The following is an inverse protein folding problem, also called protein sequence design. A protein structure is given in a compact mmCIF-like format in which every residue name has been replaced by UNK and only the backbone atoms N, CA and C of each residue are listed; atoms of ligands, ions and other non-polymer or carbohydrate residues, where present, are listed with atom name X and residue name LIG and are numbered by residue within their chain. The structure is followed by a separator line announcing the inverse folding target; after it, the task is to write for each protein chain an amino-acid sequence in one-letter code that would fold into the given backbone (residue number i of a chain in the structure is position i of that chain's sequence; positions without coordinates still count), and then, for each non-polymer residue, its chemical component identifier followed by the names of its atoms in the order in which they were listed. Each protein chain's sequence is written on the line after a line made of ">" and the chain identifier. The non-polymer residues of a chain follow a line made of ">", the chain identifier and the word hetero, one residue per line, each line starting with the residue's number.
data_IF_460443229295
#
_entry.id   IF_460443229295
#
_cell.length_a   1.000
_cell.length_b   1.000
_cell.length_c   1.000
_cell.angle_alpha   90.00
_cell.angle_beta   90.00
_cell.angle_gamma   90.00
#
_symmetry.space_group_name_H-M   'P 1'
#
loop_
_entity.id
_entity.type
_entity.pdbx_description
1 polymer ?
#
# COMPACT_ATOMS: atom_id res chain seq x y z
N UNK A 1 -16.77 21.09 9.27
CA UNK A 1 -15.10 21.69 9.56
C UNK A 1 -14.18 20.34 9.59
N UNK A 2 -14.82 19.00 10.38
CA UNK A 2 -13.96 18.48 10.65
C UNK A 2 -13.64 17.30 9.60
N UNK A 3 -14.68 17.39 8.87
CA UNK A 3 -14.35 16.35 7.66
C UNK A 3 -13.87 16.51 6.66
N UNK A 4 -13.95 17.93 5.93
CA UNK A 4 -13.26 18.82 4.91
C UNK A 4 -11.54 18.51 5.54
N UNK A 5 -11.02 18.60 6.70
CA UNK A 5 -9.48 18.40 7.01
C UNK A 5 -9.42 16.82 6.85
N UNK A 6 -10.34 15.47 7.10
CA UNK A 6 -9.97 14.49 6.78
C UNK A 6 -9.14 14.13 5.18
N UNK A 7 -10.06 15.16 4.64
CA UNK A 7 -10.02 14.64 3.18
C UNK A 7 -8.60 14.94 2.36
N UNK A 8 -8.32 16.03 3.16
CA UNK A 8 -6.64 16.85 2.87
C UNK A 8 -5.92 16.11 3.05
N UNK A 9 -5.90 15.38 4.23
CA UNK A 9 -4.42 14.66 5.09
C UNK A 9 -4.76 13.23 4.79
N UNK A 10 -5.63 12.83 3.84
CA UNK A 10 -5.84 11.05 3.23
C UNK A 10 -5.70 10.80 2.12
N UNK A 11 -5.62 12.12 0.80
CA UNK A 11 -5.60 11.88 -0.70
C UNK A 11 -4.09 11.93 -0.98
N UNK A 12 -3.11 12.66 -0.47
CA UNK A 12 -1.76 12.29 -1.66
C UNK A 12 -0.40 11.92 -1.29
N UNK A 13 -0.28 11.05 -0.40
CA UNK A 13 0.63 10.02 -0.57
C UNK A 13 0.50 9.31 -1.24
N UNK A 14 0.76 8.97 -2.51
CA UNK A 14 0.83 7.69 -3.37
C UNK A 14 2.35 7.56 -4.00
N UNK A 15 3.33 7.65 -3.51
CA UNK A 15 4.63 6.87 -4.46
C UNK A 15 5.63 6.55 -3.20
N UNK A 16 5.64 4.92 -3.36
CA UNK A 16 6.75 4.46 -2.23
C UNK A 16 6.78 2.98 -1.81
N UNK A 17 5.38 2.21 -2.32
CA UNK A 17 5.21 1.06 -1.20
C UNK A 17 5.34 -0.80 -1.95
N UNK A 18 5.62 0.16 -3.31
CA UNK A 18 5.70 -1.76 -3.70
C UNK A 18 6.89 -1.46 -5.37
N UNK A 19 8.15 -0.93 -4.48
CA UNK A 19 8.94 -1.20 -5.36
C UNK A 19 9.90 -2.61 -5.32
N UNK A 20 9.81 -3.29 -4.15
CA UNK A 20 10.64 -4.43 -3.77
C UNK A 20 9.89 -5.55 -4.36
N UNK A 21 8.83 -5.98 -5.08
CA UNK A 21 7.94 -7.16 -5.08
C UNK A 21 8.59 -7.55 -6.84
N UNK A 22 9.20 -6.61 -7.23
CA UNK A 22 9.33 -6.81 -8.93
C UNK A 22 11.16 -7.89 -9.62
N UNK A 23 11.64 -7.35 -8.40
CA UNK A 23 12.89 -7.91 -8.65
C UNK A 23 13.12 -9.62 -8.73
N UNK A 24 12.46 -10.07 -7.65
CA UNK A 24 13.14 -11.74 -7.25
C UNK A 24 12.14 -12.35 -7.76
N UNK A 25 11.54 -12.58 -8.88
CA UNK A 25 10.87 -13.80 -9.68
C UNK A 25 11.68 -14.56 -10.70
N UNK A 26 12.79 -13.82 -11.11
CA UNK A 26 13.48 -14.13 -12.21
C UNK A 26 13.90 -15.56 -12.51
N UNK A 27 14.56 -16.19 -11.52
CA UNK A 27 15.66 -16.83 -11.73
C UNK A 27 14.70 -18.52 -11.38
N UNK A 28 13.76 -19.23 -11.03
CA UNK A 28 13.39 -19.82 -11.15
C UNK A 28 12.27 -20.89 -12.05
N UNK A 29 13.28 -21.33 -13.26
CA UNK A 29 12.67 -21.89 -14.39
C UNK A 29 13.58 -23.09 -14.88
N UNK A 30 13.46 -24.19 -14.03
CA UNK A 30 13.51 -25.52 -14.19
C UNK A 30 13.68 -26.59 -12.87
N UNK A 31 13.23 -27.40 -12.89
CA UNK A 31 12.90 -28.91 -12.56
C UNK A 31 12.05 -28.91 -11.67
N UNK A 32 11.44 -30.22 -11.51
CA UNK A 32 9.92 -31.03 -11.29
C UNK A 32 10.26 -32.14 -10.75
N UNK A 33 9.47 -32.49 -9.66
CA UNK A 33 9.07 -33.83 -9.32
C UNK A 33 7.48 -33.72 -8.08
N UNK A 34 6.51 -34.39 -7.81
CA UNK A 34 5.35 -34.56 -7.98
C UNK A 34 4.71 -34.40 -6.77
N UNK A 35 3.79 -34.01 -6.14
CA UNK A 35 2.11 -34.56 -5.85
C UNK A 35 0.96 -33.47 -5.14
N UNK A 36 0.55 -33.17 -6.13
CA UNK A 36 0.09 -32.01 -6.19
C UNK A 36 -1.63 -32.11 -6.14
N UNK A 37 -2.78 -31.94 -5.97
CA UNK A 37 -4.37 -31.35 -7.14
C UNK A 37 -3.63 -30.38 -8.22
N UNK A 38 -4.80 -30.62 -8.92
CA UNK A 38 -4.08 -29.94 -10.28
C UNK A 38 -3.31 -28.57 -10.24
N UNK A 39 -2.56 -28.09 -9.81
CA UNK A 39 -1.76 -27.30 -10.32
C UNK A 39 -1.87 -27.25 -11.87
N UNK A 40 -2.71 -25.76 -12.16
CA UNK A 40 -2.20 -25.52 -13.39
C UNK A 40 -0.81 -25.83 -14.00
N UNK A 41 -0.55 -26.21 -15.24
CA UNK A 41 0.67 -26.17 -16.03
C UNK A 41 1.29 -25.13 -16.03
N UNK A 42 2.58 -24.98 -15.75
CA UNK A 42 3.41 -23.63 -15.97
C UNK A 42 3.28 -23.43 -17.49
N UNK A 43 2.76 -22.17 -17.65
CA UNK A 43 2.36 -21.94 -19.20
C UNK A 43 4.00 -22.01 -20.44
N UNK A 44 3.74 -22.41 -20.98
CA UNK A 44 5.23 -22.13 -21.74
C UNK A 44 4.81 -21.63 -23.90
N UNK A 45 6.00 -21.07 -23.68
CA UNK A 45 5.93 -20.68 -25.46
C UNK A 45 5.89 -21.92 -26.55
N UNK A 46 5.11 -21.98 -27.47
CA UNK A 46 4.95 -22.86 -28.61
C UNK A 46 6.01 -22.98 -29.89
N UNK A 47 6.56 -22.00 -29.28
CA UNK A 47 7.83 -21.59 -30.51
C UNK A 47 9.36 -21.35 -29.51
N UNK A 48 10.43 -21.31 -30.32
CA UNK A 48 11.54 -20.43 -29.45
C UNK A 48 11.73 -18.94 -30.11
N UNK A 49 11.02 -18.54 -31.27
CA UNK A 49 10.47 -17.09 -31.23
C UNK A 49 9.94 -16.62 -30.41
N UNK A 50 8.85 -17.00 -30.30
CA UNK A 50 7.61 -16.86 -28.99
C UNK A 50 8.38 -17.02 -27.58
N UNK A 51 9.15 -17.74 -27.14
CA UNK A 51 9.78 -17.62 -25.96
C UNK A 51 11.21 -16.59 -25.91
N UNK A 52 11.89 -16.33 -27.46
CA UNK A 52 12.51 -14.79 -27.60
C UNK A 52 12.19 -13.81 -27.12
N UNK A 53 11.03 -13.93 -27.75
CA UNK A 53 9.91 -12.49 -27.50
C UNK A 53 9.77 -12.44 -26.11
N UNK A 54 8.93 -13.32 -25.73
CA UNK A 54 8.61 -13.23 -23.59
C UNK A 54 9.70 -12.87 -23.24
N UNK A 55 11.37 -13.39 -23.46
CA UNK A 55 12.47 -12.87 -22.47
C UNK A 55 12.86 -11.62 -22.80
N UNK A 56 12.56 -10.97 -23.56
CA UNK A 56 12.80 -9.57 -24.39
C UNK A 56 12.22 -8.81 -23.62
N UNK A 57 10.44 -8.60 -23.45
CA UNK A 57 10.02 -8.12 -22.52
C UNK A 57 10.17 -8.46 -21.06
N UNK A 58 10.15 -9.33 -21.17
CA UNK A 58 10.65 -9.81 -19.37
C UNK A 58 11.91 -9.29 -19.06
N UNK A 59 12.58 -9.12 -19.99
CA UNK A 59 14.38 -8.40 -19.62
C UNK A 59 14.08 -6.60 -19.59
N UNK A 60 13.51 -6.15 -19.92
CA UNK A 60 13.10 -4.46 -20.52
C UNK A 60 13.16 -4.09 -19.33
N UNK A 61 14.06 -2.96 -18.88
CA UNK A 61 14.02 -2.46 -17.48
C UNK A 61 13.04 -0.69 -18.05
N UNK A 62 12.80 -0.27 -19.09
CA UNK A 62 12.12 1.30 -19.19
C UNK A 62 10.93 0.39 -19.56
N UNK A 63 9.78 0.78 -18.76
CA UNK A 63 8.60 0.60 -18.86
C UNK A 63 7.79 1.21 -20.15
N UNK A 64 8.07 2.29 -20.80
CA UNK A 64 8.00 2.30 -22.25
C UNK A 64 7.90 1.72 -23.33
N UNK A 65 9.26 1.07 -23.23
CA UNK A 65 9.71 -0.10 -24.24
C UNK A 65 8.69 -1.65 -23.58
N UNK A 66 9.14 -1.83 -22.69
CA UNK A 66 8.36 -2.87 -22.05
C UNK A 66 6.76 -3.15 -22.49
N UNK A 67 6.26 -2.30 -22.39
CA UNK A 67 5.03 -2.15 -22.93
C UNK A 67 4.86 -2.40 -24.37
N UNK A 68 5.48 -1.67 -25.06
CA UNK A 68 6.14 -1.89 -26.53
C UNK A 68 6.06 -3.17 -27.23
N UNK A 69 6.93 -3.70 -25.95
CA UNK A 69 7.54 -5.43 -26.76
C UNK A 69 6.43 -6.37 -25.77
N UNK A 70 5.64 -5.42 -24.76
CA UNK A 70 4.06 -7.00 -24.86
C UNK A 70 3.50 -7.03 -25.15
N UNK A 71 2.67 -5.18 -26.09
CA UNK A 71 1.67 -5.09 -27.22
C UNK A 71 2.24 -6.17 -28.80
N UNK A 72 3.95 -5.80 -29.36
CA UNK A 72 3.85 -6.36 -29.85
C UNK A 72 3.69 -8.17 -30.20
N UNK A 73 4.22 -8.44 -28.85
CA UNK A 73 4.18 -9.99 -28.14
C UNK A 73 2.58 -10.50 -28.51
N UNK A 74 1.54 -9.64 -27.90
CA UNK A 74 0.50 -9.82 -28.08
C UNK A 74 -0.45 -10.10 -29.33
N UNK A 75 0.74 -9.02 -30.07
CA UNK A 75 -0.58 -8.85 -31.51
C UNK A 75 0.37 -10.71 -32.14
N UNK A 76 1.54 -10.80 -32.08
CA UNK A 76 1.91 -11.50 -32.50
C UNK A 76 2.06 -12.99 -32.09
N UNK A 77 1.33 -13.31 -31.11
CA UNK A 77 0.82 -14.66 -30.37
C UNK A 77 -0.57 -14.53 -29.40
N UNK A 78 -1.00 -14.34 -30.70
CA UNK A 78 -2.84 -14.49 -29.87
C UNK A 78 -3.24 -15.31 -29.25
N UNK A 79 -2.83 -16.46 -29.34
CA UNK A 79 -3.27 -17.39 -28.55
C UNK A 79 -2.05 -18.22 -27.72
N UNK A 80 -0.96 -17.37 -27.33
CA UNK A 80 -0.09 -17.91 -26.11
C UNK A 80 -0.59 -18.31 -25.09
N UNK A 81 0.38 -19.07 -24.67
CA UNK A 81 -0.42 -19.63 -23.08
C UNK A 81 0.51 -18.64 -22.18
N UNK A 82 1.75 -17.70 -22.91
CA UNK A 82 1.94 -16.79 -21.60
C UNK A 82 1.09 -15.27 -21.75
N UNK A 83 0.12 -15.39 -22.20
CA UNK A 83 -0.60 -13.93 -22.01
C UNK A 83 -0.60 -13.38 -20.56
N UNK A 84 -0.83 -14.18 -20.05
CA UNK A 84 -1.18 -13.77 -18.22
C UNK A 84 0.21 -13.33 -17.88
N UNK A 85 1.29 -14.04 -18.20
CA UNK A 85 2.60 -13.23 -18.13
C UNK A 85 2.88 -11.97 -18.69
N UNK A 86 2.71 -11.96 -19.81
CA UNK A 86 2.28 -10.40 -20.67
C UNK A 86 2.00 -9.34 -20.03
N UNK A 87 0.51 -9.75 -20.00
CA UNK A 87 -0.56 -8.87 -19.39
C UNK A 87 0.00 -8.14 -17.69
N UNK A 88 -0.20 -9.16 -17.19
CA UNK A 88 1.15 -8.80 -15.56
C UNK A 88 2.52 -8.04 -15.74
N UNK A 89 3.34 -8.19 -16.94
CA UNK A 89 4.65 -7.23 -16.95
C UNK A 89 3.92 -5.83 -17.73
N UNK A 90 2.99 -5.62 -18.67
CA UNK A 90 2.10 -4.55 -18.80
C UNK A 90 1.60 -3.81 -17.63
N UNK A 91 1.35 -4.74 -16.53
CA UNK A 91 0.35 -4.32 -15.36
C UNK A 91 1.20 -3.33 -14.46
N UNK A 92 2.43 -4.46 -14.22
CA UNK A 92 4.02 -3.65 -13.82
C UNK A 92 4.47 -2.36 -14.62
N UNK A 93 4.42 -2.14 -15.23
CA UNK A 93 5.38 -1.17 -16.11
C UNK A 93 4.07 0.01 -16.43
N UNK A 94 3.06 -0.45 -16.54
CA UNK A 94 2.18 0.93 -16.03
C UNK A 94 1.68 1.42 -15.22
N UNK A 95 2.01 0.80 -13.96
CA UNK A 95 2.03 1.11 -12.30
C UNK A 95 3.31 2.03 -12.28
N UNK A 96 4.86 1.41 -12.67
CA UNK A 96 5.84 2.22 -12.72
C UNK A 96 5.46 3.59 -13.66
N UNK A 97 4.93 3.94 -14.43
CA UNK A 97 4.44 5.51 -14.98
C UNK A 97 3.37 5.59 -14.50
N UNK A 98 2.59 5.42 -13.20
CA UNK A 98 1.76 5.82 -12.34
C UNK A 98 -0.03 6.35 -13.63
N UNK A 99 0.29 5.25 -14.56
CA UNK A 99 -1.15 5.30 -15.72
C UNK A 99 -2.22 4.33 -15.01
N UNK A 100 -2.45 5.02 -14.01
CA UNK A 100 -3.77 3.73 -13.40
C UNK A 100 -4.87 3.41 -14.15
N UNK A 101 -5.37 3.77 -14.79
CA UNK A 101 -6.34 3.43 -15.66
C UNK A 101 -5.69 2.15 -16.89
N UNK A 102 -5.05 1.95 -17.32
CA UNK A 102 -4.06 1.34 -17.98
C UNK A 102 -3.53 -0.08 -16.93
N UNK A 103 -3.58 0.47 -15.89
CA UNK A 103 -2.86 -0.42 -14.48
C UNK A 103 -4.12 -1.36 -14.24
N UNK A 104 -5.21 -0.79 -14.13
CA UNK A 104 -6.48 -1.41 -14.31
C UNK A 104 -7.30 -2.21 -15.72
N UNK A 105 -6.95 -2.05 -16.66
CA UNK A 105 -7.45 -2.77 -17.62
C UNK A 105 -6.64 -4.13 -17.88
N UNK A 106 -5.18 -3.88 -17.65
CA UNK A 106 -4.23 -4.78 -17.90
C UNK A 106 -4.33 -5.84 -16.52
N UNK A 107 -4.04 -5.15 -15.50
CA UNK A 107 -4.05 -6.15 -14.32
C UNK A 107 -6.11 -6.80 -14.19
N UNK A 108 -7.15 -6.43 -14.81
CA UNK A 108 -8.02 -7.52 -14.93
C UNK A 108 -7.94 -8.48 -16.17
N UNK A 109 -7.31 -7.95 -16.90
CA UNK A 109 -6.65 -9.32 -18.25
C UNK A 109 -6.14 -9.82 -17.37
N UNK A 110 -5.15 -9.74 -16.69
CA UNK A 110 -4.15 -10.35 -16.03
C UNK A 110 -5.28 -11.64 -15.19
N UNK A 111 -6.02 -11.12 -14.41
CA UNK A 111 -7.16 -11.98 -13.66
C UNK A 111 -8.01 -12.46 -14.63
N UNK A 112 -8.24 -12.13 -15.94
CA UNK A 112 -9.41 -12.90 -16.87
C UNK A 112 -8.41 -14.02 -16.96
N UNK A 113 -6.79 -13.98 -17.45
CA UNK A 113 -6.56 -15.38 -18.02
C UNK A 113 -6.01 -16.30 -16.09
N UNK A 114 -5.60 -15.56 -15.21
CA UNK A 114 -5.53 -16.29 -14.04
C UNK A 114 -5.66 -15.80 -12.61
N UNK A 115 -7.25 -15.91 -12.49
CA UNK A 115 -7.96 -15.16 -11.09
C UNK A 115 -6.78 -15.16 -9.96
N UNK A 116 -6.09 -16.17 -9.78
CA UNK A 116 -5.43 -16.31 -9.22
C UNK A 116 -3.68 -15.54 -8.76
N UNK A 117 -3.56 -14.67 -9.99
CA UNK A 117 -2.47 -14.07 -10.09
C UNK A 117 -2.18 -13.20 -9.06
N UNK A 118 -1.51 -13.45 -7.84
CA UNK A 118 -1.32 -12.97 -6.55
C UNK A 118 -0.91 -11.39 -6.69
N UNK A 119 0.22 -10.95 -7.86
CA UNK A 119 0.33 -10.03 -8.31
C UNK A 119 -0.42 -8.83 -9.16
N UNK A 120 -1.30 -9.28 -9.94
CA UNK A 120 -2.24 -8.15 -10.38
C UNK A 120 -3.19 -7.69 -9.31
N UNK A 121 -3.88 -9.05 -7.97
CA UNK A 121 -4.73 -8.81 -7.07
C UNK A 121 -4.22 -7.73 -6.14
N UNK A 122 -3.09 -7.62 -6.22
CA UNK A 122 -2.43 -6.94 -5.04
C UNK A 122 -2.14 -5.70 -5.89
N UNK A 123 -1.55 -5.47 -7.17
CA UNK A 123 -1.61 -4.16 -7.82
C UNK A 123 -3.24 -3.09 -7.95
N UNK A 124 -4.23 -4.29 -8.71
CA UNK A 124 -5.59 -3.74 -8.53
C UNK A 124 -5.78 -3.21 -7.29
N UNK A 125 -5.85 -4.05 -6.38
CA UNK A 125 -6.57 -3.21 -4.46
C UNK A 125 -5.45 -2.27 -4.31
N UNK A 126 -4.04 -2.22 -4.69
CA UNK A 126 -3.40 -0.55 -3.82
C UNK A 126 -3.95 0.42 -5.03
N UNK A 127 -4.03 0.33 -6.64
CA UNK A 127 -4.54 0.85 -7.39
C UNK A 127 -5.84 1.34 -7.43
N UNK A 128 -6.99 0.76 -6.83
CA UNK A 128 -8.36 1.20 -6.76
C UNK A 128 -8.14 1.91 -5.51
N UNK A 129 -7.37 1.47 -4.24
CA UNK A 129 -7.75 2.29 -3.28
C UNK A 129 -7.14 3.59 -3.19
N UNK A 130 -5.87 4.02 -4.28
CA UNK A 130 -5.55 4.81 -4.38
C UNK A 130 -6.06 6.02 -5.17
N UNK A 131 -6.81 5.46 -6.14
CA UNK A 131 -7.61 6.42 -7.00
C UNK A 131 -8.59 6.85 -6.82
N UNK A 132 -9.38 6.50 -5.39
CA UNK A 132 -11.07 6.56 -5.38
C UNK A 132 -10.75 7.38 -4.74
N UNK A 133 -11.66 8.18 -5.30
CA UNK A 133 -12.09 9.74 -4.96
C UNK A 133 -13.29 9.71 -3.96
N UNK A 134 -13.83 9.87 -2.55
CA UNK A 134 -14.75 10.12 -2.12
C UNK A 134 -16.27 10.80 -2.54
N UNK A 135 -15.95 11.85 -3.61
CA UNK A 135 -16.68 12.29 -4.21
C UNK A 135 -17.35 11.79 -5.50
N UNK A 136 -17.21 10.73 -5.47
CA UNK A 136 -17.53 10.21 -6.60
C UNK A 136 -18.62 9.30 -6.35
N UNK A 137 -19.73 8.98 -6.76
CA UNK A 137 -21.13 8.18 -6.46
C UNK A 137 -20.63 7.19 -6.33
N UNK A 138 -19.82 6.33 -7.31
CA UNK A 138 -19.48 5.11 -7.23
C UNK A 138 -17.89 4.34 -5.88
N UNK A 139 -17.79 5.40 -5.21
CA UNK A 139 -16.80 5.50 -4.32
C UNK A 139 -16.27 3.97 -3.45
N UNK A 140 -18.10 3.62 -2.91
CA UNK A 140 -17.53 2.43 -1.61
C UNK A 140 -17.79 1.60 -2.32
N UNK A 141 -18.22 1.14 -3.64
CA UNK A 141 -18.17 -0.02 -4.26
C UNK A 141 -16.67 -0.28 -4.86
N UNK A 142 -16.03 1.15 -5.48
CA UNK A 142 -14.78 0.62 -5.78
C UNK A 142 -13.91 0.11 -4.68
N UNK A 143 -13.97 0.70 -2.76
CA UNK A 143 -13.17 0.44 -2.43
C UNK A 143 -13.63 -1.40 -1.95
N UNK A 144 -14.61 -1.54 -1.84
CA UNK A 144 -15.20 -3.29 -2.06
C UNK A 144 -14.08 -3.89 -3.00
N UNK A 145 -14.41 -3.42 -3.66
CA UNK A 145 -13.69 -4.28 -5.11
C UNK A 145 -12.22 -4.57 -4.67
N UNK A 146 -11.32 -3.12 -4.56
CA UNK A 146 -9.82 -3.60 -3.83
C UNK A 146 -10.32 -3.91 -2.36
N UNK A 147 -11.13 -3.98 -1.51
CA UNK A 147 -11.08 -4.70 -0.51
C UNK A 147 -11.22 -6.80 -0.95
N UNK A 148 -12.18 -7.07 -1.71
CA UNK A 148 -11.97 -8.07 -1.68
C UNK A 148 -10.96 -8.89 -3.14
N UNK A 149 -10.10 -7.76 -3.60
CA UNK A 149 -8.61 -8.19 -4.29
C UNK A 149 -7.48 -8.35 -3.05
N UNK A 150 -7.61 -7.57 -2.18
CA UNK A 150 -6.62 -7.35 -1.26
C UNK A 150 -6.33 -9.27 -0.06
N UNK A 151 -7.71 -9.44 -0.15
CA UNK A 151 -8.58 -10.45 1.18
C UNK A 151 -7.92 -11.38 0.00
N UNK A 152 -8.23 -11.38 -1.45
CA UNK A 152 -7.94 -12.71 -2.20
C UNK A 152 -6.24 -12.89 -2.24
N UNK A 153 -6.06 -12.12 -2.60
CA UNK A 153 -4.34 -11.63 -2.44
C UNK A 153 -3.58 -12.55 -1.07
N UNK A 154 -4.57 -12.35 0.05
CA UNK A 154 -3.74 -12.79 1.11
C UNK A 154 -4.49 -14.18 1.13
N UNK A 155 -5.13 -14.59 0.91
CA UNK A 155 -5.92 -16.11 0.77
C UNK A 155 -5.24 -16.59 -0.46
N UNK A 156 -4.69 -16.13 -1.98
CA UNK A 156 -3.51 -17.15 -2.29
C UNK A 156 -2.61 -16.88 -1.95
N UNK A 157 -1.72 -16.10 -1.29
CA UNK A 157 -0.40 -16.14 -0.84
C UNK A 157 -0.19 -16.78 0.64
N UNK A 158 -1.36 -17.43 1.46
CA UNK A 158 -1.85 -18.54 2.22
C UNK A 158 -1.51 -19.52 2.45
N UNK A 159 -1.58 -19.88 0.65
CA UNK A 159 -1.76 -21.51 -0.09
C UNK A 159 -0.52 -21.28 -0.48
N UNK A 160 -0.07 -20.62 -1.03
CA UNK A 160 1.68 -20.42 -2.13
C UNK A 160 2.49 -21.59 -0.98
N UNK A 161 2.75 -22.61 -2.24
CA UNK A 161 4.26 -23.07 -1.86
C UNK A 161 5.57 -22.05 -2.63
N UNK A 162 6.66 -22.29 -1.30
CA UNK A 162 7.78 -21.91 -1.90
C UNK A 162 8.32 -21.83 -3.63
N UNK A 163 8.84 -20.61 -3.97
CA UNK A 163 9.22 -21.09 -5.40
C UNK A 163 10.01 -21.87 -5.59
N UNK A 164 10.44 -22.71 -6.86
CA UNK A 164 11.80 -23.31 -7.01
C UNK A 164 12.52 -22.24 -7.13
N UNK A 165 13.77 -22.77 -6.57
CA UNK A 165 15.60 -21.84 -6.27
C UNK A 165 15.00 -20.54 -5.42
N UNK A 166 14.39 -20.50 -4.97
CA UNK A 166 14.04 -19.71 -3.53
C UNK A 166 14.97 -20.25 -2.10
N UNK A 167 14.99 -19.72 -1.78
CA UNK A 167 15.49 -20.34 0.01
C UNK A 167 14.51 -20.18 0.84
N UNK A 168 14.77 -20.68 1.50
CA UNK A 168 13.19 -20.91 2.79
C UNK A 168 13.59 -19.48 3.50
N UNK A 169 14.42 -18.67 3.84
CA UNK A 169 14.27 -17.25 4.38
C UNK A 169 14.01 -16.54 3.17
N UNK A 170 14.25 -16.64 1.60
CA UNK A 170 14.42 -15.88 0.94
C UNK A 170 12.79 -15.61 0.90
N UNK A 171 11.79 -16.70 0.71
CA UNK A 171 10.42 -17.28 0.42
C UNK A 171 9.92 -16.36 1.84
N UNK A 172 10.29 -16.71 3.16
CA UNK A 172 9.73 -16.41 4.12
C UNK A 172 9.57 -14.91 4.24
N UNK A 173 10.93 -14.43 4.36
CA UNK A 173 10.96 -12.59 3.67
C UNK A 173 9.86 -12.25 2.75
N UNK A 174 9.50 -12.80 1.49
CA UNK A 174 9.22 -12.10 0.38
C UNK A 174 7.53 -12.63 0.52
N UNK A 175 6.80 -13.54 1.58
CA UNK A 175 6.10 -13.46 1.60
C UNK A 175 5.34 -12.73 2.53
N UNK A 176 6.27 -12.73 3.87
CA UNK A 176 6.37 -11.54 4.88
C UNK A 176 5.82 -9.92 4.41
N UNK A 177 6.82 -9.08 3.15
CA UNK A 177 6.46 -8.62 2.90
C UNK A 177 5.12 -8.38 1.84
N UNK A 178 4.81 -8.95 1.32
CA UNK A 178 3.60 -9.25 0.33
C UNK A 178 2.53 -9.27 1.51
N UNK A 179 2.12 -9.76 2.48
CA UNK A 179 1.11 -9.82 3.60
C UNK A 179 1.29 -8.22 4.17
N UNK A 180 2.40 -7.55 4.51
CA UNK A 180 2.88 -6.40 5.03
C UNK A 180 1.81 -5.50 3.41
N UNK A 181 2.65 -5.55 2.54
CA UNK A 181 1.58 -4.58 1.27
C UNK A 181 0.44 -4.83 1.05
N UNK A 182 -0.42 -5.94 1.83
CA UNK A 182 -1.78 -6.64 1.51
C UNK A 182 -2.77 -5.67 2.82
N UNK A 183 -1.84 -5.89 3.92
CA UNK A 183 -2.48 -5.00 5.08
C UNK A 183 -2.15 -3.89 4.88
N UNK A 184 -1.19 -3.21 4.35
CA UNK A 184 -0.87 -1.85 3.75
C UNK A 184 -2.18 -0.95 2.95
N UNK A 185 -3.13 -2.06 2.37
CA UNK A 185 -4.06 -1.87 1.54
C UNK A 185 -5.31 -1.47 1.66
N UNK A 186 -5.59 -2.67 2.75
CA UNK A 186 -6.20 -2.76 3.55
C UNK A 186 -6.53 -1.85 4.84
N UNK A 187 -5.45 -1.36 5.10
CA UNK A 187 -5.47 -0.11 6.24
C UNK A 187 -5.91 0.78 5.37
N UNK A 188 -5.92 1.55 3.77
CA UNK A 188 -5.76 2.86 3.89
C UNK A 188 -7.19 2.66 3.00
N UNK A 189 -8.04 1.58 2.41
CA UNK A 189 -9.44 1.01 2.33
C UNK A 189 -10.24 1.76 3.72
N UNK A 190 -9.90 1.09 4.84
CA UNK A 190 -10.21 1.54 6.11
C UNK A 190 -10.30 2.84 6.72
N UNK A 191 -9.68 3.35 6.44
CA UNK A 191 -8.62 4.81 6.61
C UNK A 191 -9.45 5.55 5.78
N UNK A 192 -9.72 5.45 4.56
CA UNK A 192 -10.86 6.13 3.62
C UNK A 192 -12.40 6.01 4.15
N UNK A 193 -12.53 4.97 4.70
CA UNK A 193 -14.22 4.40 5.30
C UNK A 193 -14.34 5.51 6.29
N UNK A 194 -13.21 6.20 7.00
CA UNK A 194 -13.24 6.64 8.26
C UNK A 194 -13.55 5.13 9.58
N UNK A 195 -12.99 4.15 9.47
CA UNK A 195 -12.67 3.01 9.83
C UNK A 195 -11.75 3.03 10.95
N UNK A 196 -11.40 4.06 11.37
CA UNK A 196 -9.99 3.60 11.81
C UNK A 196 -9.45 3.12 12.97
N UNK A 197 -10.43 2.23 13.74
CA UNK A 197 -10.48 0.89 14.66
C UNK A 197 -9.47 -0.48 13.48
N UNK A 198 -10.74 -0.75 12.20
CA UNK A 198 -10.02 -1.39 11.24
C UNK A 198 -8.30 -0.98 10.78
N UNK A 199 -8.84 0.32 10.47
CA UNK A 199 -7.19 1.14 9.66
C UNK A 199 -6.02 0.69 10.58
N UNK A 200 -6.55 1.24 12.15
CA UNK A 200 -5.51 0.57 13.14
C UNK A 200 -4.75 -0.71 13.10
N UNK A 201 -5.69 -1.77 12.88
CA UNK A 201 -5.08 -3.05 13.07
C UNK A 201 -4.63 -3.14 11.76
N UNK A 202 -5.31 -3.09 10.45
CA UNK A 202 -4.50 -3.29 9.16
C UNK A 202 -3.10 -2.68 9.75
N UNK A 203 -2.99 -1.46 9.36
CA UNK A 203 -1.56 -0.29 9.45
C UNK A 203 -0.92 -1.33 10.63
N UNK A 204 -1.50 -1.75 12.07
CA UNK A 204 -0.60 -2.24 12.52
C UNK A 204 0.52 -3.61 12.47
N UNK A 205 -0.54 -4.45 11.82
CA UNK A 205 -0.01 -6.19 11.26
C UNK A 205 0.98 -5.35 10.08
N UNK A 206 0.49 -4.49 9.20
CA UNK A 206 1.40 -3.90 8.05
C UNK A 206 3.02 -4.11 8.16
N UNK A 207 2.87 -2.60 9.63
CA UNK A 207 4.29 -2.07 10.25
C UNK A 207 5.17 -3.37 11.00
N UNK A 208 4.60 -4.24 11.62
CA UNK A 208 5.16 -5.50 12.08
C UNK A 208 5.47 -6.67 11.34
N UNK A 209 5.06 -6.44 10.23
CA UNK A 209 5.27 -7.31 9.08
C UNK A 209 6.58 -7.13 8.07
N UNK A 210 6.27 -5.60 7.80
CA UNK A 210 7.13 -4.99 7.45
C UNK A 210 8.49 -5.03 7.69
N UNK A 211 10.14 -5.26 6.82
CA UNK A 211 11.32 -5.18 7.38
C UNK A 211 11.89 -3.87 7.75
N UNK A 212 11.25 -2.73 7.15
CA UNK A 212 11.43 -1.40 6.85
C UNK A 212 10.61 -0.98 6.42
N UNK A 213 9.49 -0.05 7.48
CA UNK A 213 8.30 0.14 7.07
C UNK A 213 8.70 1.92 6.86
N UNK A 214 8.05 2.31 5.97
CA UNK A 214 8.22 3.41 5.05
C UNK A 214 7.42 4.74 5.69
N UNK A 215 7.62 5.59 5.16
CA UNK A 215 7.09 7.02 5.81
C UNK A 215 5.94 7.08 5.91
N UNK A 216 5.06 6.82 4.55
CA UNK A 216 3.66 6.36 4.16
C UNK A 216 3.01 5.80 4.88
N UNK A 217 3.82 4.60 5.05
CA UNK A 217 3.15 3.71 6.10
C UNK A 217 2.54 3.76 7.45
N UNK A 218 3.94 4.69 8.30
CA UNK A 218 3.49 5.41 9.40
C UNK A 218 2.73 6.70 9.77
N UNK A 219 3.10 7.16 8.64
CA UNK A 219 2.11 8.05 8.73
C UNK A 219 0.39 7.84 8.75
N UNK A 220 0.20 7.05 8.00
CA UNK A 220 -1.34 6.59 7.59
C UNK A 220 -1.52 5.53 9.28
N UNK A 221 -0.62 4.99 9.57
CA UNK A 221 -1.08 4.86 11.00
C UNK A 221 -1.46 5.78 12.09
N UNK A 222 0.24 6.76 12.32
CA UNK A 222 -0.24 8.15 12.88
C UNK A 222 -1.32 8.88 12.95
N UNK A 223 -2.34 9.11 11.59
CA UNK A 223 -3.64 8.99 11.07
C UNK A 223 -5.15 8.40 11.90
N UNK A 224 -4.47 6.91 11.61
CA UNK A 224 -5.75 6.28 12.47
C UNK A 224 -5.68 6.45 14.09
N UNK A 225 -4.06 6.44 14.62
CA UNK A 225 -4.17 6.76 16.23
C UNK A 225 -4.69 7.97 16.26
N UNK A 226 -3.95 9.08 15.47
CA UNK A 226 -4.84 10.39 15.84
C UNK A 226 -6.73 10.74 15.95
N UNK A 227 -7.07 9.69 14.30
CA UNK A 227 -9.00 9.84 14.86
C UNK A 227 -9.12 9.14 16.12
N UNK A 228 -8.42 8.54 16.63
CA UNK A 228 -8.93 7.14 17.61
C UNK A 228 -8.57 8.21 18.79
N UNK A 229 -8.15 8.81 18.88
CA UNK A 229 -7.62 10.12 20.05
C UNK A 229 -6.49 9.43 20.81
N UNK A 230 -5.38 8.39 20.07
CA UNK A 230 -4.57 8.02 20.80
C UNK A 230 -3.26 8.76 20.35
N UNK A 231 -3.07 9.66 21.12
CA UNK A 231 -2.66 11.03 20.34
C UNK A 231 -0.81 10.69 20.85
N UNK A 232 -0.68 10.13 21.74
CA UNK A 232 0.45 9.64 22.21
C UNK A 232 1.30 8.88 21.04
N UNK A 233 0.53 7.64 20.72
CA UNK A 233 0.98 6.78 20.05
C UNK A 233 1.19 7.47 18.59
N UNK A 234 0.14 8.45 18.39
CA UNK A 234 0.30 9.31 16.85
C UNK A 234 1.45 9.73 16.93
N UNK A 235 2.11 10.38 17.83
CA UNK A 235 2.54 11.52 17.98
C UNK A 235 4.12 10.60 17.50
N UNK A 236 4.29 9.28 18.52
CA UNK A 236 5.48 8.56 18.25
C UNK A 236 5.55 7.67 17.23
N UNK A 237 4.63 7.79 15.93
CA UNK A 237 4.97 6.77 14.93
C UNK A 237 4.72 8.28 13.92
N UNK A 238 4.81 9.40 13.86
CA UNK A 238 4.77 10.33 13.12
C UNK A 238 5.88 10.77 13.28
N UNK A 239 7.00 10.72 14.31
CA UNK A 239 7.96 10.80 14.58
C UNK A 239 8.92 10.33 13.65
N UNK A 240 8.66 9.12 14.10
CA UNK A 240 9.56 7.80 13.14
C UNK A 240 9.15 8.14 11.87
N UNK A 241 8.09 8.29 11.20
CA UNK A 241 7.20 8.96 9.78
C UNK A 241 8.40 10.04 9.11
N UNK A 242 9.05 10.70 10.13
CA UNK A 242 9.41 12.26 10.14
C UNK A 242 10.98 12.03 9.87
N UNK A 243 11.56 11.00 11.02
CA UNK A 243 13.11 10.80 10.95
C UNK A 243 12.95 9.71 9.47
N UNK A 244 12.39 9.00 8.69
CA UNK A 244 12.91 8.94 7.26
C UNK A 244 12.34 9.60 6.42
N UNK A 245 12.21 10.99 6.61
CA UNK A 245 12.32 12.05 5.58
C UNK A 245 10.46 12.76 5.55
N UNK A 246 9.98 12.26 6.24
CA UNK A 246 8.40 12.18 6.19
C UNK A 246 7.85 12.41 4.44
N UNK A 247 6.64 12.82 4.74
CA UNK A 247 5.82 12.75 3.36
C UNK A 247 5.04 13.98 2.88
N UNK A 248 5.86 14.47 1.16
CA UNK A 248 5.85 15.51 0.98
C UNK A 248 5.01 15.64 -0.59
N UNK A 249 4.01 16.52 -0.45
CA UNK A 249 3.54 16.70 -1.85
C UNK A 249 3.65 17.99 -2.66
N UNK A 250 3.34 18.37 -3.80
CA UNK A 250 3.63 19.38 -4.69
C UNK A 250 2.38 20.29 -4.10
N UNK A 251 2.40 21.30 -3.87
CA UNK A 251 1.34 22.24 -4.13
C UNK A 251 0.64 22.70 -5.83
N UNK A 252 -0.16 22.93 -6.09
CA UNK A 252 -0.57 23.90 -7.05
C UNK A 252 0.15 24.91 -7.44
N UNK A 253 0.72 25.54 -6.36
CA UNK A 253 1.37 27.11 -6.43
C UNK A 253 2.82 26.94 -6.72
N UNK A 254 3.47 25.41 -7.01
CA UNK A 254 5.01 25.06 -6.91
C UNK A 254 5.55 25.27 -5.63
N UNK A 255 4.70 25.09 -4.48
CA UNK A 255 5.36 24.59 -3.15
C UNK A 255 5.17 23.23 -2.70
N UNK A 256 5.42 22.87 -1.60
CA UNK A 256 5.42 21.28 -1.38
C UNK A 256 4.94 21.46 0.49
N UNK A 257 3.74 20.24 0.94
CA UNK A 257 3.14 20.24 1.83
C UNK A 257 3.98 19.25 2.63
N UNK A 258 4.11 19.16 4.08
CA UNK A 258 4.64 18.09 5.00
C UNK A 258 3.68 18.08 5.57
N UNK A 259 3.05 16.42 4.93
CA UNK A 259 2.32 16.18 5.32
C UNK A 259 2.00 15.06 7.20
N UNK A 260 3.20 14.91 7.48
CA UNK A 260 3.64 14.33 8.11
C UNK A 260 3.68 15.72 9.78
N UNK A 261 4.01 16.35 9.42
CA UNK A 261 4.43 17.92 10.28
C UNK A 261 2.74 18.17 10.26
N UNK A 262 2.05 18.57 9.04
CA UNK A 262 0.61 18.88 9.68
C UNK A 262 -0.44 17.67 10.60
N UNK A 263 0.35 16.64 10.22
CA UNK A 263 -0.68 15.23 11.02
C UNK A 263 -0.29 15.36 13.06
N UNK A 264 1.37 15.69 12.58
CA UNK A 264 1.86 15.83 13.89
C UNK A 264 1.30 17.54 14.56
N UNK A 265 1.15 18.30 14.23
CA UNK A 265 0.51 19.69 14.05
C UNK A 265 -0.77 19.58 14.93
N UNK A 266 -2.08 18.32 14.01
CA UNK A 266 -3.15 18.10 14.10
C UNK A 266 -3.39 17.28 15.55
N UNK A 267 -2.34 16.26 15.73
CA UNK A 267 -2.33 15.28 16.77
C UNK A 267 -2.09 16.22 18.19
N UNK A 268 -1.21 17.03 18.43
CA UNK A 268 -0.72 17.76 19.36
C UNK A 268 -1.57 18.61 19.72
N UNK A 269 -2.38 19.56 18.74
CA UNK A 269 -3.17 20.66 19.05
C UNK A 269 -4.39 20.15 19.82
N UNK A 270 -4.86 18.74 19.13
CA UNK A 270 -6.27 17.52 19.82
C UNK A 270 -6.11 16.73 21.10
N UNK A 271 -4.73 16.93 21.52
CA UNK A 271 -4.46 16.50 22.34
C UNK A 271 -4.46 17.33 23.32
N UNK A 272 -3.97 18.88 23.26
CA UNK A 272 -4.02 19.69 24.34
C UNK A 272 -5.06 20.18 24.30
N UNK A 273 -5.96 20.15 23.72
CA UNK A 273 -7.69 20.17 23.63
C UNK A 273 -8.46 19.27 24.32
N UNK A 274 -8.18 18.12 24.19
CA UNK A 274 -8.49 16.83 25.56
C UNK A 274 -7.68 17.01 26.84
N UNK A 275 -7.21 17.67 27.38
CA UNK A 275 -6.40 17.58 28.28
C UNK A 275 -7.09 18.70 29.38
N UNK A 276 -8.14 18.65 30.43
CA UNK A 276 -8.53 18.84 31.80
C UNK A 276 -7.95 20.09 32.06
N UNK A 277 -8.56 21.77 31.90
CA UNK A 277 -7.73 22.61 32.54
C UNK A 277 -7.28 22.52 33.76
N UNK A 278 -5.88 22.67 33.88
CA UNK A 278 -5.21 22.38 35.21
C UNK A 278 -5.93 22.88 36.40
N UNK A 279 -6.06 22.54 37.88
CA UNK A 279 -6.94 22.76 38.88
C UNK A 279 -6.19 24.13 38.93
N UNK A 280 -6.91 25.18 39.15
CA UNK A 280 -6.70 26.13 39.73
C UNK A 280 -6.09 26.39 40.85
N UNK A 281 -4.78 26.72 41.11
CA UNK A 281 -3.67 26.54 42.51
C UNK A 281 -4.72 27.01 43.36
N UNK A 282 -5.50 27.03 44.53
CA UNK A 282 -5.37 27.02 45.66
C UNK A 282 -5.10 28.42 46.01
N UNK A 283 -6.04 29.18 45.68
CA UNK A 283 -5.77 31.35 46.35
C UNK A 283 -4.95 31.04 47.62
N UNK A 284 -3.09 31.51 47.61
CA UNK A 284 -2.73 31.78 49.25
C UNK A 284 -3.48 32.61 49.98
N UNK A 285 -4.50 32.11 51.03
CA UNK A 285 -5.12 32.41 51.64
C UNK A 285 -3.84 33.54 52.61
N UNK A 286 -4.22 35.35 52.13
CA UNK A 286 -3.25 35.45 52.70
C UNK A 286 -3.96 35.76 54.48
N UNK A 287 -2.79 35.51 54.70
CA UNK A 287 -3.74 35.74 56.48
C UNK A 287 -3.26 36.77 56.99
N UNK A 288 -4.54 37.36 57.69
CA UNK A 288 -4.25 38.61 58.02
C UNK A 288 -3.55 38.89 59.45
N UNK A 289 -3.06 40.62 58.43
CA UNK A 289 -1.69 40.68 59.85
C UNK A 289 -2.38 41.01 60.84
N UNK A 290 -1.91 40.52 62.30
CA UNK A 290 -1.70 40.72 63.16
C UNK A 290 -1.75 42.04 63.83
N UNK A 291 -2.81 42.99 64.14
CA UNK A 291 -2.57 44.35 64.52
C UNK A 291 -1.68 44.05 66.23
N UNK A 292 -0.91 44.37 66.46
CA UNK A 292 -0.34 45.10 67.55
C UNK A 292 -0.65 46.32 67.60
N UNK A 293 -1.40 46.50 68.67
CA UNK A 293 -1.95 47.67 69.36
C UNK A 293 -1.00 48.06 70.73
N UNK A 294 -0.57 48.96 71.10
CA UNK A 294 0.04 49.71 71.57
C UNK A 294 -0.39 49.39 74.04
#
# INVERSE_FOLDING_TARGET
>A
MQRERIQGLILPAIYGLLFVLATVWFQASAQQTPTQPPSRRPPMAKSPEESAAYEKFMREQNPDQQVRLVEDFLLQYPDSELKELAFQAATQAYQQKNDYARVLTYGELTLAENQDNLTALLILASAISEMTNRREADWEERLREGERYAHRGLDVLSRMRRPLGMTEEQWAQTRQETEASAHAVLGLIFLMREDFVRAELEFKEAVALAARPDAVLLYRLGLSYSFLKKYDLALEVLERASALGGVRIATPEGGSRDLVAEAKEFALKAKLAAEPPAPLSPATEEQPASAQAP
#
